data_IF_737228994430
#
_entry.id   IF_737228994430
#
_cell.length_a   1.000
_cell.length_b   1.000
_cell.length_c   1.000
_cell.angle_alpha   90.00
_cell.angle_beta   90.00
_cell.angle_gamma   90.00
#
_symmetry.space_group_name_H-M   'P 1'
#
loop_
_entity.id
_entity.type
_entity.pdbx_description
1 polymer ?
#
# COMPACT_ATOMS: atom_id res chain seq x y z
N UNK A 1 16.81 18.83 2.75
CA UNK A 1 15.71 18.80 1.61
C UNK A 1 16.26 17.01 0.92
N UNK A 2 16.51 16.42 1.43
CA UNK A 2 17.46 14.92 1.61
C UNK A 2 15.95 14.50 2.07
N UNK A 3 15.00 14.37 3.02
CA UNK A 3 13.86 13.33 3.64
C UNK A 3 12.60 13.45 2.85
N UNK A 4 12.58 14.73 1.81
CA UNK A 4 11.39 14.53 1.37
C UNK A 4 11.71 13.30 -0.14
N UNK A 5 13.03 12.84 -0.76
CA UNK A 5 13.34 11.96 -1.64
C UNK A 5 12.98 10.71 -1.30
N UNK A 6 13.27 10.37 -0.01
CA UNK A 6 12.98 8.63 0.55
C UNK A 6 11.23 8.84 0.55
N UNK A 7 11.17 9.67 0.98
CA UNK A 7 9.16 9.67 1.02
C UNK A 7 8.48 9.51 -0.06
N UNK A 8 9.30 10.06 -1.46
CA UNK A 8 8.75 10.24 -2.65
C UNK A 8 8.84 8.57 -2.90
N UNK A 9 10.23 8.12 -3.01
CA UNK A 9 9.95 7.10 -2.95
C UNK A 9 9.86 6.14 -2.58
N UNK A 10 9.82 5.71 -1.25
CA UNK A 10 8.64 4.96 -0.46
C UNK A 10 7.04 5.37 -1.49
N UNK A 11 6.62 5.70 -1.43
CA UNK A 11 5.53 6.16 -2.31
C UNK A 11 5.03 6.04 -3.57
N UNK A 12 6.56 6.31 -4.06
CA UNK A 12 6.57 5.13 -5.67
C UNK A 12 6.49 3.47 -5.54
N UNK A 13 7.01 3.08 -4.76
CA UNK A 13 7.18 1.75 -3.94
C UNK A 13 6.06 1.20 -4.25
N UNK A 14 5.33 1.91 -2.93
CA UNK A 14 3.92 1.48 -2.48
C UNK A 14 2.57 1.77 -3.53
N UNK A 15 2.83 2.37 -4.81
CA UNK A 15 2.16 2.58 -5.34
C UNK A 15 2.39 1.11 -6.59
N UNK A 16 3.22 1.30 -7.11
CA UNK A 16 3.95 0.01 -8.02
C UNK A 16 3.49 -1.34 -7.25
N UNK A 17 3.50 -1.49 -6.16
CA UNK A 17 3.09 -2.35 -5.55
C UNK A 17 2.02 -3.09 -5.14
N UNK A 18 1.01 -1.63 -5.23
CA UNK A 18 -0.49 -2.04 -5.45
C UNK A 18 -1.05 -1.89 -6.72
N UNK A 19 -0.38 -1.50 -7.62
CA UNK A 19 -1.03 -1.91 -8.91
C UNK A 19 -0.34 -3.18 -9.36
N UNK A 20 1.05 -3.56 -9.23
CA UNK A 20 1.27 -5.30 -9.70
C UNK A 20 0.56 -6.32 -8.92
N UNK A 21 -0.46 -5.86 -7.60
CA UNK A 21 -1.62 -6.77 -6.71
C UNK A 21 -2.99 -6.80 -7.44
N UNK A 22 -3.36 -5.46 -8.07
CA UNK A 22 -4.31 -5.03 -8.39
C UNK A 22 -4.43 -5.69 -9.47
N UNK A 23 -3.29 -5.57 -10.45
CA UNK A 23 -2.98 -6.33 -11.78
C UNK A 23 -3.06 -7.58 -11.90
N UNK A 24 -2.74 -8.46 -11.46
CA UNK A 24 -2.45 -9.50 -11.18
C UNK A 24 -3.86 -10.54 -10.51
N UNK A 25 -5.05 -9.86 -9.54
CA UNK A 25 -5.95 -9.78 -9.54
C UNK A 25 -6.84 -9.96 -10.33
N UNK A 26 -6.92 -8.97 -10.89
CA UNK A 26 -7.73 -9.15 -12.51
C UNK A 26 -7.17 -10.14 -13.41
N UNK A 27 -6.02 -10.63 -13.54
CA UNK A 27 -5.55 -11.65 -14.36
C UNK A 27 -6.02 -12.91 -13.42
N UNK A 28 -6.48 -13.38 -12.57
CA UNK A 28 -6.39 -14.29 -12.10
C UNK A 28 -5.26 -15.37 -11.34
N UNK A 29 -4.18 -14.40 -11.91
CA UNK A 29 -2.70 -15.34 -11.42
C UNK A 29 -2.58 -14.82 -9.63
N UNK A 30 -3.82 -14.31 -9.15
CA UNK A 30 -3.31 -13.64 -7.62
C UNK A 30 -2.98 -15.08 -6.96
N UNK A 31 -3.35 -16.15 -7.33
CA UNK A 31 -2.69 -17.52 -6.67
C UNK A 31 -1.06 -17.67 -7.15
N UNK A 32 -0.54 -17.61 -8.06
CA UNK A 32 0.76 -17.86 -8.41
C UNK A 32 1.69 -16.60 -7.30
N UNK A 33 1.56 -15.73 -7.32
CA UNK A 33 2.07 -14.34 -6.62
C UNK A 33 1.68 -14.64 -5.02
N UNK A 34 0.46 -14.97 -4.91
CA UNK A 34 0.23 -15.33 -2.89
C UNK A 34 1.50 -16.06 -3.10
N UNK A 35 1.62 -17.55 -3.63
CA UNK A 35 2.95 -18.52 -2.92
C UNK A 35 3.44 -18.50 -3.32
N UNK A 36 4.56 -17.30 -3.99
CA UNK A 36 5.44 -16.87 -3.57
C UNK A 36 5.75 -15.62 -2.95
N UNK A 37 5.06 -15.21 -2.86
CA UNK A 37 4.50 -13.30 -1.78
C UNK A 37 4.35 -14.43 0.04
N UNK A 38 3.72 -15.72 0.23
CA UNK A 38 3.44 -16.26 1.21
C UNK A 38 4.27 -16.15 2.37
N UNK A 39 5.53 -16.92 1.96
CA UNK A 39 6.39 -16.96 3.17
C UNK A 39 6.94 -15.22 3.96
N UNK A 40 6.63 -14.49 3.15
CA UNK A 40 7.49 -13.24 3.46
C UNK A 40 5.79 -12.43 3.66
N UNK A 41 4.76 -13.24 3.30
CA UNK A 41 3.49 -11.97 3.18
C UNK A 41 3.13 -11.27 4.82
N UNK A 42 3.34 -11.79 5.50
CA UNK A 42 3.32 -11.37 6.83
C UNK A 42 4.66 -9.77 7.10
N UNK A 43 5.32 -10.57 7.25
CA UNK A 43 6.81 -9.03 6.41
C UNK A 43 6.08 -8.47 6.06
N UNK A 44 6.05 -8.27 4.76
CA UNK A 44 5.41 -7.18 3.71
C UNK A 44 4.44 -6.53 4.12
N UNK A 45 3.43 -7.13 4.63
CA UNK A 45 2.08 -6.59 5.49
C UNK A 45 2.71 -5.59 6.69
N UNK A 46 3.77 -6.10 7.32
CA UNK A 46 4.15 -5.33 8.34
C UNK A 46 4.38 -4.32 7.86
N UNK A 47 5.62 -4.20 6.89
CA UNK A 47 6.49 -2.80 6.31
C UNK A 47 5.34 -2.20 5.39
N UNK A 48 4.70 -2.75 4.84
CA UNK A 48 3.48 -2.00 4.29
C UNK A 48 2.68 -1.23 5.01
N UNK A 49 2.06 -1.59 6.63
CA UNK A 49 1.48 -0.93 7.22
C UNK A 49 2.41 0.25 7.54
N UNK A 50 3.53 -0.33 7.80
CA UNK A 50 4.40 1.05 8.59
C UNK A 50 4.66 2.00 7.59
N UNK A 51 4.95 1.76 6.33
CA UNK A 51 4.99 2.41 5.10
C UNK A 51 3.89 3.64 5.46
N UNK A 52 2.87 3.18 4.48
CA UNK A 52 1.73 4.02 4.58
C UNK A 52 1.08 4.21 6.06
N UNK A 53 1.44 4.60 7.16
CA UNK A 53 1.18 4.97 8.68
C UNK A 53 2.41 6.01 8.08
N UNK A 54 3.64 6.17 8.03
CA UNK A 54 4.79 6.89 8.15
C UNK A 54 4.49 7.79 7.05
N UNK A 55 3.61 7.58 5.82
CA UNK A 55 3.02 8.25 4.45
C UNK A 55 2.03 9.18 5.05
N UNK A 56 1.11 8.47 5.67
CA UNK A 56 -0.16 9.47 6.27
C UNK A 56 0.17 10.15 6.79
N UNK A 57 0.73 10.15 7.90
CA UNK A 57 1.36 11.14 8.74
C UNK A 57 2.24 12.13 8.25
N UNK A 58 3.12 11.89 7.63
CA UNK A 58 3.53 12.71 6.46
C UNK A 58 3.02 13.80 6.15
N UNK A 59 1.94 13.36 5.53
CA UNK A 59 0.87 14.12 4.54
C UNK A 59 -0.02 15.08 5.70
N UNK A 60 -0.08 14.23 6.16
CA UNK A 60 -0.61 15.31 7.67
C UNK A 60 0.01 16.47 8.13
N UNK A 61 1.02 16.30 8.78
CA UNK A 61 2.28 17.33 9.43
C UNK A 61 2.77 17.81 7.89
N UNK A 62 2.73 17.97 7.14
CA UNK A 62 3.05 18.69 5.66
C UNK A 62 2.21 19.19 4.86
N UNK A 63 0.97 18.99 4.91
CA UNK A 63 0.09 19.39 4.13
C UNK A 63 0.00 20.91 3.58
N UNK A 64 0.13 21.81 4.76
CA UNK A 64 0.24 23.33 4.50
C UNK A 64 1.52 23.55 3.70
N UNK A 65 2.43 22.75 3.78
CA UNK A 65 3.83 23.15 3.36
C UNK A 65 3.87 22.69 1.79
N UNK A 66 2.82 22.00 1.30
CA UNK A 66 2.60 21.34 -0.17
C UNK A 66 2.24 22.13 -0.95
N UNK A 67 2.39 22.65 -1.79
CA UNK A 67 1.94 23.41 -3.17
C UNK A 67 0.78 22.96 -3.41
N UNK A 68 -0.52 23.97 -3.40
CA UNK A 68 -1.59 23.79 -3.96
C UNK A 68 -2.14 22.62 -5.22
N UNK A 69 -1.39 22.70 -6.21
CA UNK A 69 -1.21 21.93 -7.11
C UNK A 69 -1.35 20.66 -6.89
N UNK A 70 0.16 20.06 -5.87
CA UNK A 70 0.18 18.61 -5.67
C UNK A 70 -0.23 18.43 -4.21
N UNK A 71 -1.50 19.02 -3.40
CA UNK A 71 -1.72 18.36 -2.36
C UNK A 71 -3.22 17.73 -3.07
N UNK A 72 -3.79 17.81 -3.45
CA UNK A 72 -4.76 17.09 -4.26
C UNK A 72 -4.13 15.82 -4.90
N UNK A 73 -3.54 15.22 -5.72
CA UNK A 73 -2.99 14.07 -5.53
C UNK A 73 -2.03 13.61 -4.65
N UNK A 74 -1.34 14.24 -3.65
CA UNK A 74 -0.95 13.70 -3.06
C UNK A 74 -1.67 12.59 -2.18
N UNK A 75 -2.93 14.01 -1.53
CA UNK A 75 -3.77 12.87 -0.68
C UNK A 75 -4.27 11.43 -1.33
N UNK A 76 -4.56 11.77 -2.91
CA UNK A 76 -5.26 10.61 -3.62
C UNK A 76 -4.55 9.54 -3.54
N UNK A 77 -3.19 9.61 -3.52
CA UNK A 77 -2.24 8.51 -3.89
C UNK A 77 -2.20 8.00 -2.23
N UNK A 78 -1.85 8.62 -1.44
CA UNK A 78 -2.07 7.59 0.06
C UNK A 78 -3.12 7.66 0.64
N UNK A 79 -4.17 7.96 0.52
CA UNK A 79 -5.59 7.55 0.35
C UNK A 79 -5.65 5.94 -0.58
N UNK A 80 -5.34 6.15 -1.90
CA UNK A 80 -5.57 4.61 -2.20
C UNK A 80 -4.06 3.84 -1.67
N UNK A 81 -3.67 3.93 -1.40
CA UNK A 81 -2.25 3.15 -0.97
C UNK A 81 -2.75 2.47 0.65
N UNK A 82 -3.61 3.48 1.78
CA UNK A 82 -4.21 3.02 2.38
C UNK A 82 -5.70 2.07 2.35
N UNK A 83 -6.55 2.71 1.26
CA UNK A 83 -7.56 1.43 0.73
C UNK A 83 -7.27 0.32 0.37
N UNK A 84 -6.16 -0.10 -0.52
CA UNK A 84 -5.70 -1.02 -1.25
C UNK A 84 -5.02 -1.77 0.06
N UNK A 85 -3.96 -1.72 1.11
CA UNK A 85 -4.18 -2.50 2.18
C UNK A 85 -5.17 -2.93 2.95
N UNK A 86 -6.27 -1.98 3.35
CA UNK A 86 -7.16 -2.40 3.66
C UNK A 86 -8.03 -3.49 3.25
N UNK A 87 -8.00 -3.27 1.52
CA UNK A 87 -8.21 -4.46 1.03
C UNK A 87 -7.76 -5.73 1.01
N UNK A 88 -6.19 -5.85 0.76
CA UNK A 88 -5.63 -7.27 1.32
C UNK A 88 -5.71 -7.88 2.54
N UNK A 89 -6.26 -6.57 3.28
CA UNK A 89 -6.44 -7.40 4.84
C UNK A 89 -8.21 -7.91 5.06
N UNK A 90 -8.64 -7.69 4.07
CA UNK A 90 -9.92 -7.91 3.76
C UNK A 90 -9.85 -9.60 3.26
N UNK A 91 -9.06 -9.40 2.04
CA UNK A 91 -8.84 -10.63 1.03
C UNK A 91 -8.05 -11.32 2.41
N UNK A 92 -7.19 -11.39 3.13
CA UNK A 92 -6.65 -12.41 4.10
C UNK A 92 -7.74 -12.71 5.40
N UNK A 93 -8.67 -11.95 5.92
CA UNK A 93 -10.03 -12.13 6.42
C UNK A 93 -10.73 -13.21 5.96
N UNK A 94 -11.04 -13.03 4.69
CA UNK A 94 -11.71 -13.65 4.13
C UNK A 94 -11.14 -14.94 3.42
N UNK A 95 -10.17 -15.21 3.42
CA UNK A 95 -9.31 -16.37 3.01
C UNK A 95 -9.03 -16.91 4.84
N UNK A 96 -9.05 -16.53 5.98
CA UNK A 96 -9.00 -17.09 6.81
C UNK A 96 -10.18 -17.62 7.28
N UNK A 97 -11.35 -16.81 7.62
CA UNK A 97 -12.36 -17.31 7.39
C UNK A 97 -13.38 -18.04 7.12
N UNK A 98 -12.69 -18.88 5.43
CA UNK A 98 -13.19 -19.81 4.55
C UNK A 98 -12.12 -21.26 4.79
N UNK A 99 -11.10 -20.94 5.63
CA UNK A 99 -10.08 -21.75 5.70
C UNK A 99 -10.67 -22.60 7.13
N UNK A 100 -11.75 -22.22 8.16
CA UNK A 100 -12.23 -22.89 8.52
C UNK A 100 -13.25 -23.89 8.79
N UNK A 101 -13.15 -25.09 7.80
CA UNK A 101 -13.67 -26.27 7.39
C UNK A 101 -13.37 -27.25 7.12
#
# INVERSE_FOLDING_TARGET
>A
MENNRILQGVLGLLLSYNVVFFTAHLQGQARALAEVLAEVQSLLNIFELIAVMVLFVDLVLRFDHIASRWQVPRVAAVGLCLTGMLFKWFILYLHLSYLVD
#
